data_IF_476788143755
#
_entry.id   IF_476788143755
#
_cell.length_a   1.000
_cell.length_b   1.000
_cell.length_c   1.000
_cell.angle_alpha   90.00
_cell.angle_beta   90.00
_cell.angle_gamma   90.00
#
_symmetry.space_group_name_H-M   'P 1'
#
loop_
_entity.id
_entity.type
_entity.pdbx_description
1 polymer ?
#
# COMPACT_ATOMS: atom_id res chain seq x y z
N UNK A 1 -3.32 -14.22 2.33
CA UNK A 1 -2.20 -15.22 3.33
C UNK A 1 -2.48 -14.67 5.06
N UNK A 2 -1.61 -15.53 6.01
CA UNK A 2 -1.53 -14.36 7.40
C UNK A 2 -0.22 -14.21 7.99
N UNK A 3 -0.36 -13.31 8.34
CA UNK A 3 1.08 -12.67 9.14
C UNK A 3 1.37 -13.74 10.10
N UNK A 4 2.45 -14.86 10.37
CA UNK A 4 2.36 -15.11 11.46
C UNK A 4 2.87 -14.55 12.71
N UNK A 5 3.00 -13.55 12.68
CA UNK A 5 3.23 -12.36 14.05
C UNK A 5 2.28 -11.88 14.65
N UNK A 6 1.03 -11.76 13.44
CA UNK A 6 -0.07 -10.89 14.40
C UNK A 6 -1.40 -12.20 13.79
N UNK A 7 -1.31 -13.06 12.93
CA UNK A 7 -2.72 -13.40 12.77
C UNK A 7 -3.44 -13.15 11.54
N UNK A 8 -3.04 -11.86 11.34
CA UNK A 8 -4.12 -10.80 10.36
C UNK A 8 -3.79 -11.52 9.07
N UNK A 9 -4.48 -11.15 8.26
CA UNK A 9 -4.69 -11.38 6.62
C UNK A 9 -4.10 -10.22 6.02
N UNK A 10 -2.90 -10.77 5.27
CA UNK A 10 -2.10 -9.72 4.55
C UNK A 10 -2.53 -9.58 2.93
N UNK A 11 -2.02 -8.76 2.24
CA UNK A 11 -2.16 -9.10 0.64
C UNK A 11 -0.29 -9.07 0.62
N UNK A 12 -0.36 -9.65 -0.09
CA UNK A 12 1.61 -10.14 -0.92
C UNK A 12 1.98 -9.51 -1.63
N UNK A 13 2.54 -8.04 -2.18
CA UNK A 13 3.38 -7.76 -3.22
C UNK A 13 4.10 -8.29 -3.45
N UNK A 14 4.25 -9.11 -4.57
CA UNK A 14 5.58 -9.39 -4.95
C UNK A 14 6.26 -8.27 -6.18
N UNK A 15 7.51 -8.09 -6.15
CA UNK A 15 8.04 -7.24 -6.68
C UNK A 15 9.29 -7.79 -7.51
N UNK A 16 9.06 -7.95 -8.57
CA UNK A 16 10.37 -8.76 -9.88
C UNK A 16 11.77 -7.64 -9.14
N UNK A 17 12.60 -8.21 -9.52
CA UNK A 17 13.75 -7.41 -9.70
C UNK A 17 14.23 -7.90 -11.23
N UNK A 18 14.80 -7.45 -11.85
CA UNK A 18 15.49 -7.36 -13.20
C UNK A 18 16.78 -7.81 -13.58
N UNK A 19 17.68 -7.42 -11.76
CA UNK A 19 18.86 -8.08 -11.88
C UNK A 19 19.22 -7.90 -10.43
N UNK A 20 18.58 -9.20 -9.96
CA UNK A 20 19.09 -9.77 -8.66
C UNK A 20 20.44 -9.68 -8.00
N UNK A 21 21.66 -10.08 -9.10
CA UNK A 21 22.49 -9.68 -8.87
C UNK A 21 23.47 -8.17 -8.13
N UNK A 22 22.40 -7.26 -9.09
CA UNK A 22 22.54 -6.03 -8.38
C UNK A 22 22.05 -5.35 -7.04
N UNK A 23 21.17 -6.58 -6.36
CA UNK A 23 20.36 -6.05 -5.47
C UNK A 23 19.02 -4.92 -5.68
N UNK A 24 18.49 -4.86 -5.00
CA UNK A 24 17.27 -3.89 -5.03
C UNK A 24 17.65 -2.72 -5.76
N UNK A 25 17.27 -1.85 -6.41
CA UNK A 25 17.21 -0.56 -6.86
C UNK A 25 17.52 0.11 -5.70
N UNK A 26 18.55 1.64 -5.32
CA UNK A 26 18.14 2.49 -4.72
C UNK A 26 16.73 3.63 -4.39
N UNK A 27 16.14 3.61 -5.39
CA UNK A 27 15.54 4.24 -5.81
C UNK A 27 13.74 3.26 -4.41
N UNK A 28 13.47 2.08 -5.15
CA UNK A 28 12.96 0.93 -3.87
C UNK A 28 13.46 0.91 -2.29
N UNK A 29 14.54 1.33 -2.11
CA UNK A 29 15.07 1.22 -1.15
C UNK A 29 14.07 2.19 -0.45
N UNK A 30 14.49 3.76 -0.72
CA UNK A 30 14.10 4.68 -0.40
C UNK A 30 12.67 4.77 -0.29
N UNK A 31 12.17 4.10 -1.06
CA UNK A 31 10.27 4.16 -1.13
C UNK A 31 10.04 2.71 0.13
N UNK A 32 10.47 1.59 0.16
CA UNK A 32 10.47 0.90 1.79
C UNK A 32 10.81 1.65 3.06
N UNK A 33 11.47 2.36 2.77
CA UNK A 33 11.50 3.17 3.65
C UNK A 33 10.73 3.84 4.27
N UNK A 34 10.30 4.99 3.21
CA UNK A 34 9.60 6.07 3.73
C UNK A 34 8.20 4.96 4.03
N UNK A 35 7.58 4.14 3.61
CA UNK A 35 6.70 3.74 4.18
C UNK A 35 6.51 2.48 5.51
N UNK A 36 7.88 2.23 5.88
CA UNK A 36 8.02 2.25 7.05
C UNK A 36 8.26 3.20 8.35
N UNK A 37 8.45 4.07 7.93
CA UNK A 37 8.81 5.80 8.37
C UNK A 37 7.17 6.13 9.14
N UNK A 38 5.91 5.65 7.90
CA UNK A 38 4.82 6.45 7.64
C UNK A 38 4.07 5.57 8.65
N UNK A 39 4.34 4.40 9.03
CA UNK A 39 3.40 3.07 10.08
C UNK A 39 2.39 3.35 10.78
N UNK A 40 2.12 4.99 11.38
CA UNK A 40 1.18 5.44 11.99
C UNK A 40 0.11 5.74 11.67
N UNK A 41 -0.38 6.55 10.42
CA UNK A 41 -0.76 7.01 9.99
C UNK A 41 -2.20 6.34 9.28
N UNK A 42 -3.37 6.04 9.83
CA UNK A 42 -4.21 5.38 9.51
C UNK A 42 -5.01 5.78 7.81
N UNK A 43 -4.98 6.30 7.65
CA UNK A 43 -4.89 6.37 5.65
C UNK A 43 -3.76 6.15 4.75
N UNK A 44 -2.29 5.35 5.65
CA UNK A 44 -1.28 5.09 4.26
C UNK A 44 -1.82 3.64 4.76
N UNK A 45 -1.90 2.38 4.86
CA UNK A 45 -1.06 1.62 4.48
C UNK A 45 0.33 1.27 5.39
N UNK A 46 0.05 0.73 6.55
CA UNK A 46 1.63 0.56 6.72
C UNK A 46 2.30 -0.83 6.30
N UNK A 47 3.75 -0.75 6.05
CA UNK A 47 4.55 -1.91 5.55
C UNK A 47 5.64 -1.92 6.25
N UNK A 48 5.08 -3.27 7.08
CA UNK A 48 6.13 -3.60 8.17
C UNK A 48 6.89 -4.69 8.13
N UNK A 49 7.23 -5.32 7.46
CA UNK A 49 8.30 -6.02 6.32
C UNK A 49 8.62 -5.68 5.13
N UNK A 50 9.23 -6.28 4.77
CA UNK A 50 9.97 -6.09 3.21
C UNK A 50 11.41 -7.81 3.58
N UNK A 51 10.87 -8.96 2.35
CA UNK A 51 11.71 -9.67 2.55
C UNK A 51 11.87 -10.62 0.88
N UNK A 52 13.37 -10.87 0.51
CA UNK A 52 13.00 -11.82 -0.48
C UNK A 52 12.74 -12.71 -0.91
N UNK A 53 12.49 -13.13 -2.07
CA UNK A 53 11.32 -14.62 -2.53
C UNK A 53 11.77 -14.82 -4.48
N UNK A 54 13.17 -15.63 -4.07
CA UNK A 54 13.73 -15.69 -5.65
C UNK A 54 14.34 -14.34 -6.15
N UNK A 55 13.84 -14.17 -7.51
CA UNK A 55 14.51 -13.07 -8.11
C UNK A 55 13.70 -11.66 -7.99
N UNK A 56 12.93 -11.45 -6.47
CA UNK A 56 11.81 -10.30 -6.10
C UNK A 56 12.29 -10.24 -4.64
N UNK A 57 11.53 -9.25 -4.67
CA UNK A 57 10.75 -8.72 -3.13
C UNK A 57 9.77 -8.73 -2.75
N UNK A 58 8.92 -9.68 -1.93
CA UNK A 58 7.83 -9.23 -1.38
C UNK A 58 7.18 -8.31 -0.17
N UNK A 59 6.62 -7.80 -0.22
CA UNK A 59 5.92 -6.00 0.20
C UNK A 59 4.90 -6.96 0.95
N UNK A 60 4.38 -6.86 1.80
CA UNK A 60 3.19 -7.31 2.63
C UNK A 60 2.28 -6.56 3.28
N UNK A 61 1.99 -5.46 2.69
CA UNK A 61 1.05 -4.61 3.64
C UNK A 61 -0.51 -5.02 4.21
N UNK A 62 -1.26 -4.07 4.61
CA UNK A 62 -2.89 -4.53 4.68
C UNK A 62 -3.18 -5.04 3.91
N UNK A 63 -3.92 -6.05 4.04
CA UNK A 63 -5.12 -6.70 2.97
C UNK A 63 -6.45 -5.61 2.96
N UNK A 64 -6.33 -4.90 1.45
CA UNK A 64 -7.82 -4.15 1.46
C UNK A 64 -8.77 -4.89 0.63
N UNK A 65 -9.61 -5.21 0.13
CA UNK A 65 -10.79 -5.89 -0.17
C UNK A 65 -11.67 -5.45 -0.91
N UNK A 66 -11.06 -3.71 -1.37
CA UNK A 66 -11.79 -3.41 -2.84
C UNK A 66 -10.46 -2.02 -2.85
N UNK A 67 -10.75 -1.43 -4.07
CA UNK A 67 -10.06 -0.46 -4.76
C UNK A 67 -11.20 0.54 -5.07
N UNK A 68 -10.85 2.07 -4.69
CA UNK A 68 -11.73 2.95 -5.76
C UNK A 68 -11.77 2.59 -7.31
N UNK A 69 -10.81 2.01 -8.08
CA UNK A 69 -11.14 2.12 -9.87
C UNK A 69 -12.16 0.92 -9.35
N UNK A 70 -11.96 -0.12 -9.25
CA UNK A 70 -13.00 -1.24 -8.65
C UNK A 70 -14.30 -0.70 -8.10
N UNK A 71 -14.59 0.01 -7.68
CA UNK A 71 -15.71 0.93 -6.77
C UNK A 71 -16.47 1.79 -8.24
N UNK A 72 -15.52 2.42 -8.85
CA UNK A 72 -15.66 3.44 -9.98
C UNK A 72 -16.40 2.59 -11.48
N UNK A 73 -15.65 1.80 -11.64
CA UNK A 73 -16.51 0.54 -12.51
C UNK A 73 -17.61 0.06 -12.48
N UNK A 74 -18.24 -0.28 -11.23
CA UNK A 74 -19.50 -0.32 -11.11
C UNK A 74 -20.66 0.32 -11.46
N UNK A 75 -20.90 -0.72 -12.67
CA UNK A 75 -22.77 0.18 -13.04
C UNK A 75 -23.83 -0.03 -12.30
N UNK A 76 -25.03 0.81 -12.95
CA UNK A 76 -24.74 2.26 -13.95
C UNK A 76 -24.71 3.48 -13.23
N UNK A 77 -25.21 3.91 -11.92
CA UNK A 77 -25.40 5.53 -11.86
C UNK A 77 -24.20 5.37 -11.05
N UNK A 78 -23.69 6.83 -11.20
CA UNK A 78 -22.77 7.58 -10.72
C UNK A 78 -22.39 7.87 -8.93
N UNK A 79 -21.45 7.37 -8.53
CA UNK A 79 -21.57 7.62 -7.00
C UNK A 79 -22.71 8.41 -5.74
N UNK A 80 -23.31 8.51 -5.11
CA UNK A 80 -24.48 9.22 -4.68
C UNK A 80 -23.55 10.14 -3.88
N UNK A 81 -23.68 11.27 -3.82
CA UNK A 81 -22.93 12.67 -3.43
C UNK A 81 -22.56 12.89 -1.93
N UNK A 82 -23.19 11.77 -0.92
CA UNK A 82 -23.00 10.93 0.31
C UNK A 82 -21.63 10.52 0.47
N UNK A 83 -21.54 9.21 -0.55
CA UNK A 83 -20.56 8.06 -0.25
C UNK A 83 -19.21 8.92 -1.14
N UNK A 84 -19.73 9.67 -2.06
CA UNK A 84 -17.87 10.68 -2.80
C UNK A 84 -17.82 11.63 -1.51
N UNK A 85 -18.33 12.65 -0.80
CA UNK A 85 -18.21 13.10 0.40
C UNK A 85 -17.66 12.00 1.51
N UNK A 86 -17.58 10.83 1.74
CA UNK A 86 -16.80 9.89 2.75
C UNK A 86 -15.73 9.77 2.15
N UNK A 87 -15.24 9.51 0.75
CA UNK A 87 -14.46 8.73 0.24
C UNK A 87 -13.29 9.95 0.16
N UNK A 88 -13.36 11.10 -0.23
CA UNK A 88 -12.42 12.13 -0.35
C UNK A 88 -11.53 12.43 0.46
N UNK A 89 -12.15 12.45 1.89
CA UNK A 89 -11.13 13.21 2.86
C UNK A 89 -9.92 12.08 3.33
N UNK A 90 -10.39 10.51 3.65
CA UNK A 90 -9.35 10.06 3.85
C UNK A 90 -8.47 10.37 2.95
N UNK A 91 -7.88 9.82 1.36
CA UNK A 91 -6.87 10.03 0.65
C UNK A 91 -6.12 11.22 0.96
N UNK A 92 -6.95 11.97 1.38
CA UNK A 92 -6.58 13.88 1.38
C UNK A 92 -5.76 13.83 2.91
N UNK A 93 -6.29 13.39 3.77
CA UNK A 93 -5.39 13.31 5.47
C UNK A 93 -4.11 12.60 4.75
N UNK A 94 -4.21 10.91 4.43
CA UNK A 94 -2.69 10.56 3.92
C UNK A 94 -2.17 11.14 3.18
N UNK A 95 -2.26 12.01 2.16
CA UNK A 95 -1.66 12.56 1.11
C UNK A 95 -0.93 14.12 1.75
N UNK A 96 -1.86 14.23 2.68
CA UNK A 96 -1.35 15.57 3.77
C UNK A 96 -0.52 15.19 4.68
N UNK A 97 -0.26 13.68 5.08
CA UNK A 97 0.74 13.30 5.77
C UNK A 97 1.85 13.05 5.05
N UNK A 98 1.66 12.05 3.96
CA UNK A 98 2.96 11.70 3.03
C UNK A 98 3.66 13.18 2.94
N UNK A 99 2.97 14.14 2.54
CA UNK A 99 3.86 15.59 2.20
C UNK A 99 4.78 16.24 3.64
N UNK A 100 4.07 16.13 4.18
CA UNK A 100 4.57 16.77 5.48
C UNK A 100 5.74 16.09 6.00
N UNK A 101 6.43 14.69 5.48
CA UNK A 101 7.22 13.84 6.05
C UNK A 101 8.65 13.66 5.10
N UNK A 102 8.55 14.66 3.99
CA UNK A 102 9.67 15.47 3.09
C UNK A 102 10.52 16.46 3.53
#
# INVERSE_FOLDING_TARGET
PVSPQTGEMVALKKVPLRRPEEGLPPQTLREIKALREMEAHPHVPPLRAAFAQGPAVVLPPELLVGDLGGLLRAPPAPLPPARVRALLPPPLRGLGHVHGQR
#
